data_IF_777808681470
#
_entry.id   IF_777808681470
#
_cell.length_a   1.000
_cell.length_b   1.000
_cell.length_c   1.000
_cell.angle_alpha   90.00
_cell.angle_beta   90.00
_cell.angle_gamma   90.00
#
_symmetry.space_group_name_H-M   'P 1'
#
loop_
_entity.id
_entity.type
_entity.pdbx_description
1 polymer ?
#
# COMPACT_ATOMS: atom_id res chain seq x y z
N UNK A 1 -18.75 -6.43 -27.81
CA UNK A 1 -17.32 -5.99 -27.12
C UNK A 1 -17.40 -4.66 -26.34
N UNK A 2 -18.50 -5.02 -25.27
CA UNK A 2 -18.38 -3.71 -24.03
C UNK A 2 -18.38 -4.83 -22.77
N UNK A 3 -17.88 -5.97 -23.09
CA UNK A 3 -17.88 -6.50 -21.67
C UNK A 3 -16.49 -6.71 -21.56
N UNK A 4 -15.40 -6.78 -22.57
CA UNK A 4 -13.92 -7.04 -22.10
C UNK A 4 -13.57 -5.53 -21.63
N UNK A 5 -13.93 -4.48 -21.80
CA UNK A 5 -13.54 -3.48 -21.72
C UNK A 5 -14.08 -2.79 -20.05
N UNK A 6 -14.52 -3.53 -19.44
CA UNK A 6 -15.31 -3.35 -18.27
C UNK A 6 -14.67 -4.34 -17.23
N UNK A 7 -14.46 -5.51 -18.01
CA UNK A 7 -13.59 -6.71 -17.13
C UNK A 7 -12.20 -6.11 -17.24
N UNK A 8 -11.37 -5.64 -17.56
CA UNK A 8 -10.13 -5.13 -17.58
C UNK A 8 -10.38 -4.02 -16.66
N UNK A 9 -10.96 -2.94 -16.46
CA UNK A 9 -11.16 -1.85 -15.77
C UNK A 9 -11.63 -2.59 -14.15
N UNK A 10 -12.23 -3.58 -14.26
CA UNK A 10 -12.42 -3.80 -13.03
C UNK A 10 -11.41 -4.96 -12.31
N UNK A 11 -10.68 -5.57 -13.48
CA UNK A 11 -9.64 -6.17 -12.83
C UNK A 11 -8.50 -5.05 -12.48
N UNK A 12 -7.76 -4.14 -13.55
CA UNK A 12 -7.30 -3.25 -13.01
C UNK A 12 -7.47 -2.59 -11.52
N UNK A 13 -8.71 -2.00 -11.18
CA UNK A 13 -9.49 -1.53 -10.13
C UNK A 13 -9.03 -2.59 -8.72
N UNK A 14 -9.43 -3.59 -9.10
CA UNK A 14 -9.11 -4.94 -8.00
C UNK A 14 -7.57 -5.19 -7.74
N UNK A 15 -6.77 -5.26 -9.03
CA UNK A 15 -5.68 -5.30 -8.56
C UNK A 15 -4.91 -4.04 -7.81
N UNK A 16 -5.59 -2.91 -8.15
CA UNK A 16 -5.24 -1.46 -7.69
C UNK A 16 -5.74 -1.56 -6.19
N UNK A 17 -6.38 -2.08 -5.56
CA UNK A 17 -7.11 -2.04 -4.36
C UNK A 17 -6.33 -3.31 -3.39
N UNK A 18 -5.72 -4.31 -4.10
CA UNK A 18 -4.90 -5.50 -3.51
C UNK A 18 -3.80 -4.57 -3.75
N UNK A 19 -2.84 -4.30 -4.17
CA UNK A 19 -1.61 -3.19 -3.49
C UNK A 19 -2.15 -2.51 -2.69
N UNK A 20 -2.93 -1.52 -2.75
CA UNK A 20 -3.35 -0.61 -1.75
C UNK A 20 -3.34 -1.32 0.10
N UNK A 21 -4.14 -2.36 -0.23
CA UNK A 21 -4.62 -2.82 0.99
C UNK A 21 -2.73 -3.54 1.81
N UNK A 22 -1.99 -4.43 0.49
CA UNK A 22 -0.89 -4.82 0.74
C UNK A 22 0.17 -4.05 1.39
N UNK A 23 0.06 -2.42 0.64
CA UNK A 23 1.00 -1.47 1.29
C UNK A 23 0.65 -1.04 2.59
N UNK A 24 -0.58 -0.88 3.19
CA UNK A 24 -1.65 -0.80 4.48
C UNK A 24 -0.75 -1.95 5.53
N UNK A 25 -1.27 -3.07 5.11
CA UNK A 25 -0.28 -3.79 5.67
C UNK A 25 0.81 -4.21 5.88
N UNK A 26 1.86 -3.53 5.12
CA UNK A 26 3.71 -3.40 5.48
C UNK A 26 3.54 -2.15 6.12
N UNK A 27 2.87 -0.89 5.80
CA UNK A 27 2.68 -0.27 6.79
C UNK A 27 2.56 -0.31 8.56
N UNK A 28 1.19 -1.01 8.50
CA UNK A 28 0.90 -1.43 9.97
C UNK A 28 1.98 -2.62 10.63
N UNK A 29 2.86 -3.10 10.00
CA UNK A 29 3.83 -4.11 10.31
C UNK A 29 5.20 -3.61 10.56
N UNK A 30 5.43 -2.41 10.16
CA UNK A 30 6.85 -1.13 10.28
C UNK A 30 6.26 -0.68 11.42
N UNK A 31 4.98 0.08 11.90
CA UNK A 31 4.84 0.57 12.80
C UNK A 31 4.45 -0.03 13.99
N UNK A 32 4.06 -1.48 14.44
CA UNK A 32 4.46 -2.07 15.26
C UNK A 32 5.54 -2.73 15.35
N UNK A 33 6.75 -3.13 14.63
CA UNK A 33 8.03 -3.75 14.58
C UNK A 33 8.60 -2.07 15.24
N UNK A 34 7.95 -0.79 15.52
CA UNK A 34 8.75 0.43 15.75
C UNK A 34 8.15 0.85 17.32
N UNK A 35 7.51 0.50 17.29
CA UNK A 35 6.64 0.35 18.63
C UNK A 35 7.09 -0.98 19.79
N UNK A 36 7.72 -1.45 19.08
CA UNK A 36 8.50 -2.63 20.17
C UNK A 36 9.58 -2.82 20.27
N UNK A 37 10.79 -2.75 19.13
CA UNK A 37 12.14 -3.08 18.41
C UNK A 37 12.53 -1.65 17.99
N UNK A 38 11.83 -0.47 17.88
CA UNK A 38 12.72 0.44 17.20
C UNK A 38 12.56 0.57 15.50
N UNK A 39 12.68 1.38 14.38
CA UNK A 39 12.98 1.32 13.19
C UNK A 39 14.51 1.23 12.88
N UNK A 40 15.12 0.57 11.66
CA UNK A 40 16.34 0.72 11.69
C UNK A 40 15.78 2.60 10.73
N UNK A 41 16.94 3.34 10.38
CA UNK A 41 17.04 4.20 9.33
C UNK A 41 16.10 3.83 7.75
N UNK A 42 16.78 2.85 7.35
CA UNK A 42 15.86 2.12 5.84
C UNK A 42 14.32 2.40 6.45
N UNK A 43 13.65 1.39 7.23
CA UNK A 43 12.69 1.33 7.73
C UNK A 43 11.93 2.52 7.80
N UNK A 44 12.85 3.41 8.28
CA UNK A 44 11.78 4.78 8.34
C UNK A 44 11.65 5.60 7.28
N UNK A 45 12.72 5.38 6.23
CA UNK A 45 12.24 5.98 4.68
C UNK A 45 11.28 5.06 4.46
N UNK A 46 11.20 4.09 4.55
CA UNK A 46 10.33 3.12 3.66
C UNK A 46 8.65 3.52 4.60
N UNK A 47 8.66 3.84 5.74
CA UNK A 47 7.47 3.97 6.40
C UNK A 47 7.39 5.70 5.59
N UNK A 48 7.83 5.84 5.74
CA UNK A 48 7.47 7.80 5.28
C UNK A 48 7.45 8.27 3.54
N UNK A 49 8.05 6.80 2.93
CA UNK A 49 7.47 6.76 1.20
C UNK A 49 6.02 6.14 1.42
N UNK A 50 5.79 4.87 2.38
CA UNK A 50 4.70 4.33 2.23
C UNK A 50 3.68 5.14 2.56
N UNK A 51 3.27 6.14 3.87
CA UNK A 51 2.61 7.26 3.92
C UNK A 51 2.52 8.24 3.12
N UNK A 52 3.74 8.42 2.40
CA UNK A 52 3.14 9.23 1.22
C UNK A 52 2.40 9.35 0.13
N UNK A 53 2.70 8.07 -0.32
CA UNK A 53 1.75 7.07 -1.62
C UNK A 53 0.46 7.31 -0.66
N UNK A 54 0.47 6.61 0.24
CA UNK A 54 -1.28 5.98 0.79
C UNK A 54 -1.56 7.39 1.30
N UNK A 55 -0.66 8.80 1.52
CA UNK A 55 -1.85 9.96 1.65
C UNK A 55 -2.67 10.73 0.43
N UNK A 56 -1.29 10.61 -0.77
CA UNK A 56 -1.57 10.55 -2.20
C UNK A 56 -2.99 10.04 -2.78
N UNK A 57 -3.52 8.85 -1.92
CA UNK A 57 -4.50 8.24 -2.92
C UNK A 57 -6.21 8.46 -1.89
N UNK A 58 -5.93 9.40 -0.78
CA UNK A 58 -6.73 9.97 -0.16
C UNK A 58 -7.36 10.85 -0.37
#
# INVERSE_FOLDING_TARGET
MIVEDRVEQTFLDTLASLYDSVLEQRLETLIAQARTHGLSPEEREEVRSLNQVLAKKN
#
